data_IF_784207233164
#
_entry.id   IF_784207233164
#
_cell.length_a   1.000
_cell.length_b   1.000
_cell.length_c   1.000
_cell.angle_alpha   90.00
_cell.angle_beta   90.00
_cell.angle_gamma   90.00
#
_symmetry.space_group_name_H-M   'P 1'
#
loop_
_entity.id
_entity.type
_entity.pdbx_description
1 polymer ?
#
# COMPACT_ATOMS: atom_id res chain seq x y z
N UNK A 1 -6.77 75.08 -42.74
CA UNK A 1 -5.79 75.12 -41.55
C UNK A 1 -6.92 74.29 -40.38
N UNK A 2 -5.73 73.77 -39.61
CA UNK A 2 -6.06 73.65 -37.82
C UNK A 2 -7.43 73.71 -37.13
N UNK A 3 -8.04 72.44 -36.63
CA UNK A 3 -7.49 72.31 -35.05
C UNK A 3 -7.69 70.57 -34.80
N UNK A 4 -6.88 70.03 -34.89
CA UNK A 4 -6.95 68.44 -34.36
C UNK A 4 -7.63 68.69 -32.43
N UNK A 5 -8.36 68.18 -32.12
CA UNK A 5 -8.36 68.10 -30.14
C UNK A 5 -8.42 66.78 -30.67
N UNK A 6 -6.70 66.23 -29.42
CA UNK A 6 -6.36 64.75 -29.11
C UNK A 6 -7.38 64.86 -27.91
N UNK A 7 -8.16 64.16 -27.45
CA UNK A 7 -8.21 63.60 -26.11
C UNK A 7 -7.99 62.62 -25.69
N UNK A 8 -7.01 62.80 -24.59
CA UNK A 8 -5.79 61.52 -23.91
C UNK A 8 -6.74 61.36 -22.51
N UNK A 9 -7.40 60.41 -22.99
CA UNK A 9 -7.93 59.32 -21.60
C UNK A 9 -6.26 58.30 -21.24
N UNK A 10 -6.05 58.78 -19.77
CA UNK A 10 -4.84 58.02 -19.08
C UNK A 10 -5.90 57.19 -18.41
N UNK A 11 -5.81 55.82 -19.13
CA UNK A 11 -5.79 54.54 -18.08
C UNK A 11 -4.79 54.26 -17.61
N UNK A 12 -5.47 54.16 -16.03
CA UNK A 12 -4.30 53.83 -15.25
C UNK A 12 -4.65 52.22 -15.46
N UNK A 13 -3.95 51.64 -15.94
CA UNK A 13 -3.88 50.11 -16.00
C UNK A 13 -2.96 49.83 -14.82
N UNK A 14 -3.97 49.40 -13.71
CA UNK A 14 -3.34 48.56 -12.35
C UNK A 14 -2.87 46.99 -12.63
N UNK A 15 -1.56 47.33 -12.69
CA UNK A 15 -0.86 45.83 -12.30
C UNK A 15 -1.18 45.48 -11.55
N UNK A 16 -2.48 44.24 -11.23
CA UNK A 16 -2.64 43.28 -10.74
C UNK A 16 -1.23 42.30 -10.52
N UNK A 17 -0.13 42.45 -9.91
CA UNK A 17 0.79 41.16 -9.80
C UNK A 17 -0.23 39.86 -9.00
N UNK A 18 -0.49 39.47 -9.75
CA UNK A 18 -1.09 38.03 -9.37
C UNK A 18 0.03 37.26 -8.82
N UNK A 19 -0.25 37.15 -6.93
CA UNK A 19 0.98 36.63 -6.69
C UNK A 19 1.24 35.25 -7.03
N UNK A 20 2.24 34.74 -7.52
CA UNK A 20 2.79 33.39 -8.13
C UNK A 20 2.70 32.40 -7.05
N UNK A 21 1.55 32.03 -7.15
CA UNK A 21 1.36 30.98 -5.81
C UNK A 21 2.18 29.38 -6.72
N UNK A 22 2.62 28.30 -5.86
CA UNK A 22 3.44 27.67 -6.60
C UNK A 22 2.45 26.14 -6.06
N UNK A 23 1.96 25.19 -6.90
CA UNK A 23 1.35 24.23 -5.92
C UNK A 23 1.71 23.20 -5.93
N UNK A 24 2.09 21.85 -4.77
CA UNK A 24 3.23 21.09 -4.81
C UNK A 24 2.04 19.73 -4.73
N UNK A 25 2.11 18.44 -5.11
CA UNK A 25 0.93 17.55 -4.97
C UNK A 25 1.77 16.42 -4.46
N UNK A 26 1.71 15.60 -3.38
CA UNK A 26 2.48 14.94 -2.37
C UNK A 26 3.61 15.59 -1.47
N UNK A 27 3.14 16.86 -1.44
CA UNK A 27 4.97 17.25 -0.58
C UNK A 27 5.50 16.28 0.96
N UNK A 28 5.02 15.37 1.29
CA UNK A 28 5.62 15.02 2.35
C UNK A 28 6.29 13.79 1.85
N UNK A 29 7.71 13.84 2.15
CA UNK A 29 8.86 12.95 2.34
C UNK A 29 9.89 12.52 3.38
N UNK A 30 8.68 13.51 4.51
CA UNK A 30 9.80 12.55 5.67
C UNK A 30 8.79 11.32 6.44
N UNK A 31 9.15 11.01 7.73
CA UNK A 31 8.41 10.09 8.61
C UNK A 31 7.44 11.49 9.34
N UNK A 32 6.37 10.39 9.57
CA UNK A 32 5.26 11.07 10.72
C UNK A 32 4.95 10.15 11.99
N UNK A 33 4.74 10.84 12.76
CA UNK A 33 4.08 10.12 13.94
C UNK A 33 2.65 9.80 14.21
N UNK A 34 2.05 9.56 12.57
CA UNK A 34 0.74 9.16 12.58
C UNK A 34 0.23 8.94 11.39
N UNK A 35 -0.28 7.65 11.30
CA UNK A 35 -1.42 7.37 9.50
C UNK A 35 -2.33 8.48 9.80
N UNK A 36 -3.13 8.57 10.54
CA UNK A 36 -4.39 9.53 10.88
C UNK A 36 -4.00 11.09 10.61
N UNK A 37 -3.25 11.29 10.10
CA UNK A 37 -2.94 12.61 9.32
C UNK A 37 -1.88 12.66 8.25
N UNK A 38 -2.60 12.55 7.02
CA UNK A 38 -2.45 12.84 5.62
C UNK A 38 -1.76 14.86 4.37
N UNK A 39 -0.98 15.03 4.28
CA UNK A 39 -0.47 16.25 3.76
C UNK A 39 -0.50 15.80 2.00
N UNK A 40 -1.64 16.11 1.74
CA UNK A 40 -1.38 15.67 -0.02
C UNK A 40 -1.27 17.03 -0.97
N UNK A 41 -1.38 18.08 -0.28
CA UNK A 41 -0.82 19.71 -1.28
C UNK A 41 -0.18 20.67 -0.43
N UNK A 42 1.02 21.09 -1.31
CA UNK A 42 0.92 22.09 -0.66
C UNK A 42 0.74 23.83 -1.80
N UNK A 43 0.41 24.55 -1.10
CA UNK A 43 -0.02 26.01 -1.96
C UNK A 43 0.76 27.37 -1.36
N UNK A 44 2.41 27.43 -2.04
CA UNK A 44 3.53 28.47 -1.33
C UNK A 44 2.88 29.75 -2.20
N UNK A 45 2.38 30.82 -1.42
CA UNK A 45 3.09 32.17 -2.06
C UNK A 45 3.89 32.98 -1.46
N UNK A 46 3.87 34.12 -1.71
CA UNK A 46 4.61 35.46 -0.45
C UNK A 46 3.95 35.74 0.30
N UNK A 47 2.84 35.46 0.27
CA UNK A 47 1.26 35.88 1.61
C UNK A 47 1.13 34.67 2.61
N UNK A 48 1.06 33.39 1.96
CA UNK A 48 1.21 32.41 3.07
C UNK A 48 1.08 30.77 2.80
N UNK A 49 1.36 29.68 3.61
CA UNK A 49 1.66 28.39 3.20
C UNK A 49 0.08 27.93 3.11
N UNK A 50 -0.34 26.97 2.95
CA UNK A 50 -1.98 26.56 2.95
C UNK A 50 -1.28 25.05 2.29
N UNK A 51 -1.40 24.65 3.51
CA UNK A 51 -1.32 23.09 3.55
C UNK A 51 -2.42 22.20 3.25
N UNK A 52 -2.89 21.88 2.18
CA UNK A 52 -4.60 20.76 2.16
C UNK A 52 -4.17 19.13 2.75
N UNK A 53 -5.12 18.32 3.52
CA UNK A 53 -4.68 17.47 4.22
C UNK A 53 -6.11 16.59 4.22
N UNK A 54 -6.07 15.26 4.73
CA UNK A 54 -7.28 14.46 5.50
C UNK A 54 -6.68 13.89 6.56
N UNK A 55 -7.55 13.64 6.99
CA UNK A 55 -8.01 13.40 8.61
C UNK A 55 -8.91 11.86 8.33
N UNK A 56 -7.42 11.02 8.77
CA UNK A 56 -8.75 9.31 8.56
C UNK A 56 -8.80 8.62 10.06
N UNK A 57 -9.45 8.11 10.04
CA UNK A 57 -9.78 6.90 11.87
C UNK A 57 -11.42 6.47 11.00
N UNK A 58 -11.39 4.99 11.95
CA UNK A 58 -12.48 4.44 11.82
C UNK A 58 -14.03 4.94 12.22
N UNK A 59 -14.70 4.97 11.57
CA UNK A 59 -16.41 5.54 11.71
C UNK A 59 -16.78 5.94 13.52
N UNK A 60 -17.09 6.86 13.96
CA UNK A 60 -17.27 6.93 15.41
C UNK A 60 -15.75 7.05 16.07
N UNK A 61 -14.73 7.11 15.45
CA UNK A 61 -13.96 7.69 16.30
C UNK A 61 -13.35 9.17 16.03
N UNK A 62 -12.54 9.81 17.32
CA UNK A 62 -12.63 10.88 16.85
C UNK A 62 -10.88 11.22 16.22
N UNK A 63 -10.50 12.44 15.92
CA UNK A 63 -9.87 13.47 15.59
C UNK A 63 -9.60 14.78 16.48
N UNK A 64 -8.49 15.14 16.20
CA UNK A 64 -8.53 16.42 16.24
C UNK A 64 -7.22 17.63 15.88
N UNK A 65 -7.16 18.50 15.55
CA UNK A 65 -5.97 19.49 15.08
C UNK A 65 -5.88 20.63 16.34
N UNK A 66 -4.63 20.79 16.83
CA UNK A 66 -4.13 21.32 17.60
C UNK A 66 -4.42 23.20 16.87
N UNK A 67 -4.84 23.83 17.83
CA UNK A 67 -4.84 25.49 16.89
C UNK A 67 -2.98 26.03 17.21
N UNK A 68 -2.10 25.22 18.42
CA UNK A 68 -0.72 25.43 18.62
C UNK A 68 0.16 24.94 17.57
N UNK A 69 -0.45 24.35 16.37
CA UNK A 69 0.13 23.61 15.06
C UNK A 69 1.13 25.05 14.63
N UNK A 70 2.37 24.57 14.49
CA UNK A 70 3.39 25.52 13.25
C UNK A 70 3.69 24.84 12.25
N UNK A 71 4.73 25.49 11.39
CA UNK A 71 6.08 24.87 10.57
C UNK A 71 6.91 25.22 10.87
N UNK A 72 7.87 25.13 10.53
CA UNK A 72 9.19 24.58 11.47
C UNK A 72 10.09 24.94 9.98
N UNK A 73 10.48 25.87 9.23
CA UNK A 73 11.78 25.84 8.33
C UNK A 73 12.78 25.11 8.85
N UNK A 74 13.40 24.54 7.82
CA UNK A 74 14.64 23.45 8.08
C UNK A 74 16.12 24.35 8.04
N UNK A 75 15.65 24.95 7.23
CA UNK A 75 17.17 25.92 6.69
C UNK A 75 17.37 27.12 7.59
N UNK A 76 16.35 27.75 7.99
CA UNK A 76 16.34 29.31 8.73
C UNK A 76 16.08 28.98 10.36
N UNK A 77 15.20 27.88 10.77
CA UNK A 77 15.00 27.41 12.00
C UNK A 77 13.60 28.00 12.56
N UNK A 78 13.24 29.16 11.62
CA UNK A 78 11.96 29.89 12.04
C UNK A 78 10.75 29.18 12.28
N UNK A 79 9.70 29.30 12.87
CA UNK A 79 8.53 29.31 13.15
C UNK A 79 7.64 29.75 12.77
N UNK A 80 6.39 29.57 11.86
CA UNK A 80 5.69 29.88 11.03
C UNK A 80 4.43 29.90 11.64
N UNK A 81 3.65 30.32 12.24
CA UNK A 81 1.70 30.31 12.70
C UNK A 81 1.05 29.71 12.23
N UNK A 82 0.05 28.60 12.74
CA UNK A 82 -1.17 28.63 11.61
C UNK A 82 -1.91 30.17 12.00
N UNK A 83 -2.57 30.74 11.38
CA UNK A 83 -3.80 31.60 11.01
C UNK A 83 -4.66 30.84 11.25
N UNK A 84 -5.00 30.01 10.10
CA UNK A 84 -6.55 29.74 9.95
C UNK A 84 -6.83 27.99 9.36
N UNK A 85 -7.97 27.67 9.88
CA UNK A 85 -8.04 26.01 9.69
C UNK A 85 -9.64 26.06 8.43
N UNK A 86 -9.63 25.62 7.32
CA UNK A 86 -10.88 25.55 7.11
C UNK A 86 -11.10 23.49 6.88
N UNK A 87 -12.67 23.26 7.03
CA UNK A 87 -13.05 22.30 7.35
C UNK A 87 -13.11 21.58 8.45
N UNK A 88 -12.25 21.89 9.26
CA UNK A 88 -11.90 21.15 10.91
C UNK A 88 -11.82 22.29 11.56
N UNK A 89 -12.91 21.97 13.05
CA UNK A 89 -12.84 23.19 14.04
C UNK A 89 -11.17 22.70 14.60
N UNK A 90 -10.25 23.68 15.47
CA UNK A 90 -9.09 23.59 16.00
C UNK A 90 -9.79 23.43 17.50
N UNK A 91 -8.76 22.58 17.85
CA UNK A 91 -8.97 22.07 19.82
C UNK A 91 -10.19 21.70 19.87
N UNK A 92 -11.00 20.91 19.09
CA UNK A 92 -11.97 19.78 19.02
C UNK A 92 -12.35 18.42 18.63
N UNK A 93 -12.40 17.72 19.22
CA UNK A 93 -12.73 16.26 18.58
C UNK A 93 -14.07 16.44 17.34
N UNK A 94 -13.51 15.84 16.53
CA UNK A 94 -14.09 15.75 15.43
C UNK A 94 -14.06 13.86 14.92
N UNK A 95 -15.58 13.76 14.80
CA UNK A 95 -16.08 12.26 14.66
C UNK A 95 -15.61 12.06 13.15
N UNK A 96 -15.30 10.64 12.89
CA UNK A 96 -15.33 10.42 11.80
C UNK A 96 -16.65 9.54 11.18
N UNK A 97 -16.99 10.15 9.70
CA UNK A 97 -18.19 9.92 9.09
C UNK A 97 -17.91 8.10 8.62
N UNK A 98 -19.19 8.10 7.99
CA UNK A 98 -18.65 6.48 7.24
C UNK A 98 -17.65 6.86 6.04
N UNK A 99 -17.53 7.73 5.48
CA UNK A 99 -16.13 8.01 4.41
C UNK A 99 -14.75 7.77 5.13
N UNK A 100 -14.83 7.57 6.83
CA UNK A 100 -13.35 7.31 7.30
C UNK A 100 -12.38 8.22 7.09
N UNK A 101 -12.89 9.68 6.57
CA UNK A 101 -11.97 10.76 6.54
C UNK A 101 -12.41 11.83 6.82
N UNK A 102 -12.09 13.11 7.13
CA UNK A 102 -12.34 14.33 6.71
C UNK A 102 -11.64 15.33 6.25
N UNK A 103 -11.79 15.94 4.87
CA UNK A 103 -10.87 16.97 4.75
C UNK A 103 -11.03 18.07 5.09
N UNK A 104 -9.72 19.13 4.99
CA UNK A 104 -9.12 20.16 5.96
C UNK A 104 -7.90 21.07 4.79
N UNK A 105 -7.90 22.32 5.48
CA UNK A 105 -7.00 23.12 4.98
C UNK A 105 -6.31 23.46 5.74
N UNK A 106 -4.82 23.82 6.71
CA UNK A 106 -4.35 24.85 7.28
C UNK A 106 -3.48 26.00 6.75
N UNK A 107 -4.24 27.22 6.79
CA UNK A 107 -2.73 28.26 6.29
C UNK A 107 -1.86 28.89 7.76
N UNK A 108 -1.21 28.73 7.13
CA UNK A 108 0.19 29.02 7.61
C UNK A 108 0.50 30.74 7.62
N UNK A 109 1.15 31.27 7.95
CA UNK A 109 2.51 32.73 7.65
C UNK A 109 3.32 32.13 6.86
N UNK A 110 3.34 33.41 5.59
CA UNK A 110 4.05 32.85 4.92
C UNK A 110 5.92 32.32 5.14
N UNK A 111 6.29 31.52 4.03
CA UNK A 111 7.64 31.17 4.68
C UNK A 111 8.72 31.33 4.50
N UNK A 112 10.09 31.46 4.65
CA UNK A 112 10.88 32.31 4.27
C UNK A 112 11.12 31.38 2.84
N UNK A 113 12.06 32.33 1.83
CA UNK A 113 12.58 31.47 0.59
C UNK A 113 13.87 30.71 0.97
N UNK A 114 14.23 31.03 1.57
CA UNK A 114 15.46 29.95 2.20
C UNK A 114 14.77 28.75 2.14
N UNK A 115 13.89 28.68 3.33
CA UNK A 115 13.07 27.54 3.76
C UNK A 115 12.48 26.50 2.83
N UNK A 116 12.90 26.07 1.77
CA UNK A 116 12.39 24.98 0.98
C UNK A 116 12.00 23.67 1.91
N UNK A 117 11.78 23.11 2.55
CA UNK A 117 11.74 22.39 3.41
C UNK A 117 11.03 22.69 5.28
N UNK A 118 9.77 22.29 5.60
CA UNK A 118 9.36 22.14 6.52
C UNK A 118 8.95 21.36 7.33
N UNK A 119 9.09 21.45 8.77
CA UNK A 119 8.27 20.26 9.72
C UNK A 119 6.90 20.70 10.07
N UNK A 120 5.77 19.93 10.33
CA UNK A 120 4.36 20.34 10.98
C UNK A 120 4.76 19.43 12.12
N UNK A 121 4.49 20.49 13.46
CA UNK A 121 4.56 20.11 14.50
C UNK A 121 3.07 20.76 15.45
N UNK A 122 2.12 19.54 15.95
CA UNK A 122 0.56 20.37 17.14
C UNK A 122 1.39 20.96 18.40
N UNK A 123 2.60 21.29 18.08
CA UNK A 123 3.63 21.86 19.85
C UNK A 123 2.59 21.15 20.75
N UNK A 124 2.68 19.79 21.14
CA UNK A 124 2.00 19.27 21.96
C UNK A 124 3.53 18.54 22.73
N UNK A 125 3.22 19.18 24.54
CA UNK A 125 4.53 19.00 25.17
C UNK A 125 4.46 17.51 25.51
N UNK A 126 3.36 16.69 25.88
CA UNK A 126 3.18 15.26 26.22
C UNK A 126 3.67 13.85 25.20
N UNK A 127 4.03 14.37 23.54
CA UNK A 127 4.19 13.59 22.46
C UNK A 127 3.39 12.89 21.80
N UNK A 128 2.09 13.33 21.95
CA UNK A 128 0.66 12.54 21.18
C UNK A 128 0.49 13.53 20.24
N UNK A 129 1.36 14.75 20.24
CA UNK A 129 0.76 15.24 19.18
C UNK A 129 1.23 14.98 17.86
N UNK A 130 0.93 15.67 16.57
CA UNK A 130 0.69 15.21 15.08
C UNK A 130 1.86 15.68 14.78
N UNK A 131 2.96 15.13 14.26
CA UNK A 131 4.85 15.21 13.66
C UNK A 131 4.59 14.56 12.27
N UNK A 132 4.46 16.07 11.21
CA UNK A 132 5.17 15.20 9.78
C UNK A 132 6.05 16.52 9.02
N UNK A 133 7.54 15.35 9.22
CA UNK A 133 8.62 15.52 9.08
C UNK A 133 8.73 16.09 7.32
N UNK A 134 9.57 17.12 6.47
CA UNK A 134 9.85 16.58 5.43
C UNK A 134 8.90 17.30 4.65
N UNK A 135 8.06 18.25 4.88
CA UNK A 135 7.24 18.93 3.71
C UNK A 135 7.92 19.59 2.79
N UNK A 136 7.88 19.40 1.61
CA UNK A 136 8.67 19.84 0.59
C UNK A 136 8.10 21.36 -0.10
N UNK A 137 8.27 22.27 0.00
CA UNK A 137 7.46 23.65 -0.23
C UNK A 137 7.84 23.90 -1.97
N UNK A 138 9.33 22.99 -2.25
CA UNK A 138 9.30 23.43 -3.94
C UNK A 138 9.14 22.22 -4.67
N UNK A 139 8.33 22.35 -6.20
CA UNK A 139 8.39 20.94 -7.26
C UNK A 139 9.30 20.37 -7.22
N UNK A 140 9.37 18.75 -7.08
CA UNK A 140 10.51 17.76 -6.91
C UNK A 140 10.53 17.73 -8.40
N UNK A 141 12.42 17.60 -8.08
CA UNK A 141 13.12 17.08 -9.41
C UNK A 141 13.16 15.65 -9.39
N UNK A 142 12.20 15.25 -10.29
CA UNK A 142 11.94 13.77 -10.55
C UNK A 142 13.20 13.41 -11.49
N UNK A 143 14.40 12.72 -10.87
CA UNK A 143 14.89 11.96 -11.64
C UNK A 143 14.90 10.60 -11.19
N UNK A 144 14.36 10.00 -11.88
CA UNK A 144 13.55 8.62 -11.96
C UNK A 144 13.37 8.22 -13.49
N UNK A 145 13.70 7.27 -13.54
CA UNK A 145 13.87 6.32 -15.04
C UNK A 145 12.47 5.68 -15.67
N UNK A 146 11.28 5.59 -14.46
CA UNK A 146 10.05 4.84 -14.69
C UNK A 146 9.23 5.86 -14.33
N UNK A 147 8.22 6.42 -15.27
CA UNK A 147 6.63 7.39 -15.04
C UNK A 147 5.72 6.04 -15.19
N UNK A 148 5.01 5.65 -14.29
CA UNK A 148 3.72 4.93 -13.66
C UNK A 148 2.74 5.69 -13.29
N UNK A 149 1.67 5.78 -14.36
CA UNK A 149 0.90 6.35 -14.24
C UNK A 149 -0.32 5.55 -13.40
N UNK A 150 -1.04 5.96 -12.14
CA UNK A 150 -2.14 4.66 -11.48
C UNK A 150 -2.98 5.51 -11.74
N UNK A 151 -4.40 4.89 -12.23
CA UNK A 151 -5.75 6.22 -12.35
C UNK A 151 -6.58 5.08 -11.91
N UNK A 152 -7.97 5.60 -11.31
CA UNK A 152 -9.28 4.64 -10.81
C UNK A 152 -10.23 5.21 -10.47
N UNK A 153 -11.23 4.39 -10.06
CA UNK A 153 -12.43 4.50 -9.65
C UNK A 153 -13.07 3.29 -8.44
N UNK A 154 -13.64 4.29 -7.22
CA UNK A 154 -13.85 3.55 -6.47
C UNK A 154 -15.50 3.17 -6.58
N UNK A 155 -16.01 1.62 -6.76
CA UNK A 155 -17.69 2.08 -7.15
C UNK A 155 -18.31 2.10 -5.90
N UNK A 156 -18.89 2.77 -5.18
CA UNK A 156 -19.97 2.92 -4.51
C UNK A 156 -19.54 2.58 -2.87
N UNK A 157 -18.28 2.74 -2.60
CA UNK A 157 -18.04 2.51 -1.47
C UNK A 157 -17.15 3.76 -0.81
N UNK A 158 -18.38 4.49 0.41
CA UNK A 158 -17.55 5.40 1.08
C UNK A 158 -16.16 5.60 1.64
N UNK A 159 -16.13 4.13 2.45
CA UNK A 159 -14.83 3.86 3.16
C UNK A 159 -13.69 3.89 2.47
N UNK A 160 -13.58 3.72 1.58
CA UNK A 160 -12.29 4.01 0.38
C UNK A 160 -11.57 5.41 -0.14
N UNK A 161 -12.26 5.78 1.16
CA UNK A 161 -11.28 7.56 0.76
C UNK A 161 -9.89 7.55 1.17
N UNK A 162 -9.08 6.65 1.29
CA UNK A 162 -7.52 6.49 0.84
C UNK A 162 -6.91 4.87 0.77
N UNK A 163 -6.31 5.25 -0.37
CA UNK A 163 -5.33 3.64 -0.89
C UNK A 163 -3.87 3.46 -0.57
N UNK A 164 -3.75 2.25 -0.21
CA UNK A 164 -2.69 2.29 0.85
C UNK A 164 -1.74 1.79 -1.12
N UNK A 165 -0.48 1.85 -1.40
CA UNK A 165 0.20 1.61 -1.87
C UNK A 165 1.96 1.54 -1.94
N UNK A 166 2.05 0.18 -2.02
CA UNK A 166 3.34 -0.53 -1.90
C UNK A 166 4.24 -1.15 -2.58
N UNK A 167 5.35 -1.30 -3.00
CA UNK A 167 5.90 -2.79 -3.01
C UNK A 167 5.38 -4.33 -2.72
N UNK A 168 5.46 -5.04 -3.27
CA UNK A 168 4.86 -6.33 -3.26
C UNK A 168 5.29 -7.19 -2.10
N UNK A 169 4.78 -7.86 -1.28
CA UNK A 169 5.29 -8.50 -0.05
C UNK A 169 6.14 -7.53 1.09
N UNK A 170 5.95 -6.30 1.36
CA UNK A 170 6.16 -5.14 2.47
C UNK A 170 5.28 -5.41 3.00
N UNK A 171 5.19 -5.28 4.47
CA UNK A 171 5.05 -5.08 5.93
C UNK A 171 4.66 -4.10 5.96
N UNK A 172 2.94 -3.76 5.53
CA UNK A 172 2.85 -2.13 5.96
C UNK A 172 2.94 -1.72 7.76
N UNK A 173 3.29 -2.61 8.66
CA UNK A 173 3.75 -2.21 9.92
C UNK A 173 4.87 -1.79 10.17
N UNK A 174 5.52 -2.47 9.51
CA UNK A 174 7.76 -1.98 9.57
C UNK A 174 7.71 -1.35 8.60
N UNK A 175 7.10 -1.09 7.44
CA UNK A 175 7.77 -0.30 6.20
C UNK A 175 6.82 0.44 5.28
N UNK A 176 7.27 1.55 5.45
CA UNK A 176 6.45 3.29 4.68
C UNK A 176 5.70 2.63 3.54
N UNK A 177 4.32 2.86 3.45
CA UNK A 177 3.65 3.19 2.02
C UNK A 177 3.14 4.49 1.66
N UNK A 178 2.57 4.51 0.80
CA UNK A 178 2.22 6.21 -0.35
C UNK A 178 0.70 5.82 -0.03
N UNK A 179 0.10 7.14 0.62
CA UNK A 179 -0.97 7.09 0.67
C UNK A 179 -1.49 7.86 -0.55
N UNK A 180 -3.19 7.45 -1.36
CA UNK A 180 -3.45 8.07 -2.60
C UNK A 180 -5.17 8.52 -1.83
N UNK A 181 -5.10 9.25 -1.76
CA UNK A 181 -6.58 9.94 -1.68
C UNK A 181 -7.59 9.66 -2.74
N UNK A 182 -8.62 9.38 -2.45
CA UNK A 182 -10.01 9.32 -2.88
C UNK A 182 -10.93 10.39 -3.23
N UNK A 183 -10.78 10.85 -3.88
CA UNK A 183 -12.03 12.35 -4.46
C UNK A 183 -12.92 12.23 -5.25
N UNK A 184 -14.26 11.94 -4.78
CA UNK A 184 -15.26 11.98 -5.75
C UNK A 184 -15.70 10.43 -7.02
N UNK A 185 -14.92 9.36 -5.77
CA UNK A 185 -14.91 7.92 -6.07
C UNK A 185 -13.52 8.02 -7.13
N UNK A 186 -12.75 8.78 -7.05
CA UNK A 186 -11.42 8.74 -8.36
C UNK A 186 -10.32 8.76 -7.44
N UNK A 187 -8.71 8.47 -8.17
CA UNK A 187 -7.94 8.97 -7.88
C UNK A 187 -7.03 8.55 -8.91
N UNK A 188 -5.91 9.14 -8.45
CA UNK A 188 -4.70 9.34 -9.68
C UNK A 188 -3.61 9.76 -8.74
N UNK A 189 -2.26 9.04 -9.27
CA UNK A 189 -1.15 8.93 -9.19
C UNK A 189 -0.24 8.74 -9.44
N UNK A 190 1.27 9.65 -9.61
CA UNK A 190 2.21 9.41 -10.61
C UNK A 190 3.51 8.80 -9.58
N UNK A 191 3.81 7.67 -10.02
CA UNK A 191 4.65 6.69 -9.64
C UNK A 191 5.77 7.01 -10.26
N UNK A 192 7.39 7.31 -9.46
CA UNK A 192 8.26 7.30 -10.40
C UNK A 192 9.38 6.59 -9.73
N UNK A 193 9.72 5.52 -9.87
CA UNK A 193 11.24 4.27 -9.32
C UNK A 193 12.00 4.32 -10.92
N UNK A 194 13.79 3.57 -10.12
CA UNK A 194 14.10 3.40 -11.17
C UNK A 194 14.46 1.71 -11.79
N UNK A 195 13.40 0.99 -10.88
CA UNK A 195 13.31 -0.85 -11.51
C UNK A 195 12.14 -1.33 -11.72
N UNK A 196 11.66 -1.99 -12.45
CA UNK A 196 10.74 -2.71 -12.88
C UNK A 196 10.70 -3.54 -11.44
N UNK A 197 9.58 -3.31 -11.01
CA UNK A 197 8.90 -4.15 -9.52
C UNK A 197 7.41 -4.31 -9.33
N UNK A 198 7.01 -5.43 -8.92
CA UNK A 198 5.88 -5.56 -8.62
C UNK A 198 5.47 -4.58 -7.17
N UNK A 199 4.30 -3.85 -7.73
CA UNK A 199 3.44 -2.90 -6.54
C UNK A 199 2.22 -3.82 -5.88
N UNK A 200 1.31 -3.48 -4.87
CA UNK A 200 0.47 -4.08 -4.43
C UNK A 200 -0.25 -2.76 -4.46
N UNK A 201 -2.01 -2.70 -4.59
CA UNK A 201 -3.04 -1.38 -4.23
C UNK A 201 -3.82 -2.27 -3.44
N UNK A 202 -4.29 -1.90 -2.37
CA UNK A 202 -5.69 -2.09 -1.73
C UNK A 202 -6.16 -0.93 -0.98
N UNK A 203 -7.84 -0.65 -0.70
CA UNK A 203 -8.05 0.19 0.18
C UNK A 203 -7.70 0.14 1.71
N UNK A 204 -7.22 1.09 2.58
CA UNK A 204 -7.01 1.49 3.90
C UNK A 204 -7.66 0.85 4.66
N UNK A 205 -9.33 0.94 4.87
CA UNK A 205 -10.53 0.45 5.51
C UNK A 205 -10.36 -1.24 5.53
N UNK A 206 -9.85 -1.77 4.28
CA UNK A 206 -9.96 -3.16 4.27
C UNK A 206 -8.84 -3.91 4.88
N UNK A 207 -7.60 -3.05 5.19
CA UNK A 207 -6.27 -3.35 5.87
C UNK A 207 -6.89 -3.45 7.18
N UNK A 208 -7.24 -2.55 7.57
CA UNK A 208 -8.12 -2.17 9.22
C UNK A 208 -9.14 -2.80 9.51
N UNK A 209 -9.79 -3.69 8.69
CA UNK A 209 -10.84 -4.93 8.79
C UNK A 209 -10.55 -6.51 8.71
N UNK A 210 -8.89 -6.48 8.03
CA UNK A 210 -8.24 -7.80 8.02
C UNK A 210 -8.82 -8.68 6.75
N UNK A 211 -9.56 -7.92 5.65
CA UNK A 211 -10.46 -8.18 4.62
C UNK A 211 -10.21 -7.64 3.07
N UNK A 212 -8.54 -7.28 2.92
CA UNK A 212 -8.47 -6.65 2.07
C UNK A 212 -7.91 -7.48 0.63
N UNK A 213 -8.47 -6.79 -0.88
CA UNK A 213 -8.01 -7.70 -2.11
C UNK A 213 -6.67 -6.59 -2.68
N UNK A 214 -5.72 -7.38 -2.73
CA UNK A 214 -4.49 -6.66 -2.68
C UNK A 214 -4.81 -6.77 -4.65
N UNK A 215 -3.99 -6.06 -5.34
CA UNK A 215 -4.23 -5.61 -6.88
C UNK A 215 -2.80 -5.31 -7.04
N UNK A 216 -2.16 -6.46 -7.90
CA UNK A 216 -0.89 -6.55 -8.00
C UNK A 216 -0.51 -5.96 -9.41
N UNK A 217 0.30 -4.96 -9.90
CA UNK A 217 1.15 -4.67 -11.17
C UNK A 217 2.47 -3.99 -11.20
N UNK A 218 3.14 -4.36 -12.41
CA UNK A 218 4.43 -3.84 -12.47
C UNK A 218 4.47 -2.26 -12.23
N UNK A 219 5.56 -1.82 -11.62
CA UNK A 219 6.36 -0.25 -11.83
C UNK A 219 6.77 0.02 -13.20
N UNK A 220 6.09 -0.12 -14.40
CA UNK A 220 6.61 0.39 -16.01
C UNK A 220 6.43 1.32 -16.05
N UNK A 221 6.96 1.63 -17.23
CA UNK A 221 6.12 3.06 -18.10
C UNK A 221 5.14 2.98 -18.54
N UNK A 222 3.87 3.67 -18.42
CA UNK A 222 2.75 3.41 -18.95
C UNK A 222 1.93 3.68 -18.11
N UNK A 223 0.37 3.37 -18.68
CA UNK A 223 -0.74 3.94 -17.46
C UNK A 223 -1.06 1.99 -17.14
N UNK A 224 -1.56 2.61 -15.64
CA UNK A 224 -2.60 1.58 -15.29
C UNK A 224 -3.63 1.37 -14.76
N UNK A 225 -5.26 1.32 -14.98
CA UNK A 225 -6.79 1.86 -14.73
C UNK A 225 -6.62 0.72 -14.05
N UNK A 226 -7.53 1.07 -12.89
CA UNK A 226 -8.10 0.00 -11.62
C UNK A 226 -9.28 0.39 -11.25
N UNK A 227 -10.49 -0.29 -11.28
CA UNK A 227 -11.94 -0.37 -10.95
C UNK A 227 -11.65 -0.73 -9.41
N UNK A 228 -12.00 -0.58 -8.45
CA UNK A 228 -12.01 -0.86 -6.64
C UNK A 228 -13.48 -0.93 -6.19
N UNK A 229 -13.63 -2.54 -6.13
CA UNK A 229 -14.76 -3.24 -5.24
C UNK A 229 -15.24 -3.41 -4.00
N UNK A 230 -16.32 -2.95 -3.29
CA UNK A 230 -15.94 -3.28 -1.48
C UNK A 230 -16.36 -4.75 -1.30
N UNK A 231 -16.76 -6.11 -2.37
CA UNK A 231 -16.81 -7.08 -2.34
C UNK A 231 -16.34 -8.01 -3.35
N UNK A 232 -15.76 -7.66 -4.24
CA UNK A 232 -14.74 -8.24 -4.82
C UNK A 232 -13.88 -7.92 -5.68
N UNK A 233 -12.95 -8.66 -6.24
CA UNK A 233 -11.94 -8.28 -6.78
C UNK A 233 -11.95 -7.18 -7.79
N UNK A 234 -10.55 -6.14 -7.46
CA UNK A 234 -10.10 -5.22 -8.28
C UNK A 234 -10.46 -5.66 -9.91
N UNK A 235 -11.11 -4.75 -10.68
CA UNK A 235 -10.66 -5.33 -12.05
C UNK A 235 -9.36 -4.22 -12.72
N UNK A 236 -8.48 -4.48 -13.36
CA UNK A 236 -6.95 -4.20 -13.84
C UNK A 236 -6.83 -4.06 -14.96
N UNK A 237 -6.68 -2.97 -16.03
CA UNK A 237 -6.01 -2.46 -16.81
C UNK A 237 -5.19 -1.76 -17.39
N UNK A 238 -4.38 -2.48 -18.73
CA UNK A 238 -2.91 -1.81 -18.46
C UNK A 238 -2.49 -2.43 -20.14
N UNK A 239 -2.07 -1.54 -21.02
CA UNK A 239 -1.21 -1.90 -22.50
C UNK A 239 0.03 -1.83 -22.14
N UNK A 240 0.82 -1.84 -20.64
CA UNK A 240 1.93 -1.58 -20.03
C UNK A 240 2.25 -3.05 -20.31
N UNK A 241 3.43 -3.87 -21.18
CA UNK A 241 3.83 -4.75 -21.23
C UNK A 241 4.07 -5.64 -20.16
N UNK A 242 4.35 -5.60 -19.52
CA UNK A 242 4.58 -6.24 -18.01
C UNK A 242 3.24 -6.74 -17.59
N UNK A 243 2.68 -5.63 -16.85
CA UNK A 243 1.44 -5.59 -16.54
C UNK A 243 0.46 -6.46 -17.42
N UNK A 244 0.67 -6.24 -18.50
CA UNK A 244 -0.56 -6.65 -19.89
C UNK A 244 -0.15 -8.33 -19.60
N UNK A 245 1.30 -8.57 -19.63
CA UNK A 245 1.59 -10.38 -19.45
C UNK A 245 1.01 -11.24 -18.38
N UNK A 246 1.24 -10.18 -17.22
CA UNK A 246 0.85 -10.72 -15.55
C UNK A 246 -0.90 -10.69 -15.81
N UNK A 247 -2.03 -9.78 -16.48
CA UNK A 247 -3.00 -9.97 -16.76
C UNK A 247 -3.81 -10.87 -17.54
N UNK A 248 -2.82 -11.11 -18.78
CA UNK A 248 -3.08 -12.57 -19.36
C UNK A 248 -3.18 -13.79 -18.86
N UNK A 249 -1.57 -13.49 -17.57
CA UNK A 249 -2.17 -14.58 -17.21
C UNK A 249 -2.91 -15.22 -16.24
N UNK A 250 -2.84 -14.18 -15.69
CA UNK A 250 -4.10 -14.52 -14.52
C UNK A 250 -5.43 -14.31 -14.70
N UNK A 251 -5.78 -13.92 -16.21
CA UNK A 251 -6.88 -14.85 -16.61
C UNK A 251 -7.35 -15.92 -17.22
N UNK A 252 -6.25 -15.99 -17.75
CA UNK A 252 -6.17 -17.58 -18.76
C UNK A 252 -6.19 -18.94 -17.42
N UNK A 253 -5.44 -18.42 -16.37
CA UNK A 253 -5.25 -19.32 -15.39
C UNK A 253 -6.95 -19.49 -14.33
N UNK A 254 -7.36 -17.96 -14.41
CA UNK A 254 -8.90 -17.98 -13.46
C UNK A 254 -9.25 -19.03 -14.42
N UNK A 255 -9.86 -18.51 -16.18
CA UNK A 255 -10.22 -19.56 -16.71
C UNK A 255 -10.31 -20.76 -16.77
N UNK A 256 -9.05 -21.28 -16.68
CA UNK A 256 -8.63 -22.14 -16.97
C UNK A 256 -8.68 -23.37 -16.10
N UNK A 257 -8.47 -22.85 -14.89
CA UNK A 257 -8.42 -23.65 -13.73
C UNK A 257 -9.72 -23.56 -12.48
N UNK A 258 -9.59 -22.31 -12.06
CA UNK A 258 -10.78 -21.54 -11.06
C UNK A 258 -11.95 -21.05 -10.64
N UNK A 259 -12.29 -20.40 -12.26
CA UNK A 259 -14.01 -20.20 -12.97
C UNK A 259 -15.26 -21.47 -12.50
N UNK A 260 -14.72 -22.57 -12.96
CA UNK A 260 -15.52 -23.59 -12.50
C UNK A 260 -15.63 -23.47 -11.03
N UNK A 261 -14.51 -23.57 -10.17
CA UNK A 261 -14.89 -23.90 -9.02
C UNK A 261 -15.33 -22.87 -7.91
N UNK A 262 -15.33 -21.73 -8.66
CA UNK A 262 -16.13 -20.51 -7.72
C UNK A 262 -17.51 -20.51 -8.20
N UNK A 263 -18.05 -20.83 -9.42
CA UNK A 263 -19.52 -21.02 -9.91
C UNK A 263 -20.23 -22.29 -9.20
N UNK A 264 -19.26 -23.75 -8.56
CA UNK A 264 -19.76 -24.72 -7.91
C UNK A 264 -19.46 -23.84 -6.77
N UNK A 265 -18.67 -23.94 -6.35
CA UNK A 265 -18.99 -22.88 -4.56
C UNK A 265 -20.19 -22.16 -4.24
N UNK A 266 -20.37 -20.95 -5.40
CA UNK A 266 -21.10 -20.18 -4.98
C UNK A 266 -22.73 -20.48 -4.67
N UNK A 267 -22.68 -21.64 -5.85
CA UNK A 267 -23.99 -22.36 -6.27
C UNK A 267 -23.82 -23.18 -4.28
N UNK A 268 -23.56 -24.08 -4.12
CA UNK A 268 -23.22 -24.50 -2.41
C UNK A 268 -23.55 -23.48 -1.56
N UNK A 269 -22.97 -22.57 -1.25
CA UNK A 269 -23.39 -21.53 -0.65
C UNK A 269 -24.80 -20.78 -0.56
N UNK A 270 -25.63 -20.59 -1.95
CA UNK A 270 -26.84 -20.02 -2.00
C UNK A 270 -27.70 -21.37 -1.36
N UNK A 271 -27.30 -22.57 -1.96
CA UNK A 271 -28.19 -23.61 -1.15
C UNK A 271 -27.57 -24.63 -0.10
N UNK A 272 -26.98 -23.34 0.89
CA UNK A 272 -26.51 -23.98 2.68
C UNK A 272 -26.17 -25.06 2.53
N UNK A 273 -25.63 -25.71 1.55
CA UNK A 273 -24.53 -26.83 1.43
C UNK A 273 -22.74 -26.84 1.95
N UNK A 274 -22.38 -25.77 2.29
CA UNK A 274 -20.94 -25.62 2.55
C UNK A 274 -20.70 -26.30 4.15
N UNK A 275 -21.29 -25.36 5.20
CA UNK A 275 -21.75 -25.95 6.86
C UNK A 275 -22.57 -26.99 7.04
N UNK A 276 -22.09 -28.15 7.76
CA UNK A 276 -23.31 -28.54 8.27
C UNK A 276 -24.48 -27.99 9.36
N UNK A 277 -25.70 -28.92 9.48
CA UNK A 277 -26.65 -27.90 10.46
C UNK A 277 -25.76 -27.88 11.64
N UNK A 278 -25.08 -28.92 12.66
CA UNK A 278 -24.50 -28.33 13.98
C UNK A 278 -22.96 -27.26 13.51
N UNK A 279 -22.04 -27.47 11.92
CA UNK A 279 -21.51 -25.96 12.20
C UNK A 279 -22.33 -24.48 12.20
N UNK A 280 -23.77 -24.77 11.52
CA UNK A 280 -24.62 -23.35 11.44
C UNK A 280 -25.20 -23.63 12.84
N UNK A 281 -25.59 -23.82 13.38
CA UNK A 281 -25.90 -23.90 14.74
C UNK A 281 -24.73 -23.12 15.56
N UNK A 282 -23.55 -23.54 15.61
CA UNK A 282 -22.46 -22.66 16.43
C UNK A 282 -21.88 -21.31 15.95
N UNK A 283 -22.31 -21.50 14.33
CA UNK A 283 -22.09 -19.40 13.95
C UNK A 283 -23.00 -19.10 14.37
N UNK A 284 -24.45 -19.42 14.61
CA UNK A 284 -25.58 -18.65 15.05
C UNK A 284 -25.32 -18.74 16.90
N UNK A 285 -24.44 -19.19 17.08
CA UNK A 285 -24.13 -19.31 18.63
C UNK A 285 -22.82 -17.91 18.76
N UNK A 286 -22.30 -18.00 18.08
CA UNK A 286 -21.46 -16.74 17.90
C UNK A 286 -21.78 -15.09 17.71
N UNK A 287 -22.87 -15.14 16.64
CA UNK A 287 -23.46 -13.81 16.72
C UNK A 287 -24.34 -13.54 17.89
N UNK A 288 -24.90 -14.30 18.79
CA UNK A 288 -25.72 -14.20 20.06
C UNK A 288 -24.36 -13.95 21.05
N UNK A 289 -23.01 -14.34 21.05
CA UNK A 289 -22.22 -13.85 22.34
C UNK A 289 -21.85 -13.22 22.73
N UNK A 290 -22.25 -12.42 23.90
CA UNK A 290 -22.45 -10.97 24.85
C UNK A 290 -21.26 -10.45 25.06
N UNK A 291 -19.87 -11.62 25.36
CA UNK A 291 -18.39 -11.56 25.28
C UNK A 291 -17.49 -12.03 25.03
N UNK A 292 -16.35 -11.97 25.34
CA UNK A 292 -15.15 -12.63 24.21
C UNK A 292 -15.09 -14.21 24.83
N UNK A 293 -15.18 -14.50 26.64
CA UNK A 293 -14.56 -16.26 27.06
C UNK A 293 -15.84 -16.67 26.51
N UNK A 294 -17.09 -16.40 25.78
CA UNK A 294 -18.40 -17.00 25.10
C UNK A 294 -17.94 -17.22 24.37
N UNK A 295 -17.38 -16.52 23.21
CA UNK A 295 -16.94 -16.41 21.98
C UNK A 295 -15.68 -17.68 21.62
N UNK A 296 -14.96 -17.84 22.95
CA UNK A 296 -13.65 -18.42 22.49
C UNK A 296 -14.39 -19.65 22.75
N UNK A 297 -15.06 -19.86 24.09
CA UNK A 297 -15.71 -21.36 24.23
C UNK A 297 -16.47 -21.94 23.34
N UNK A 298 -17.38 -21.10 22.16
CA UNK A 298 -18.17 -21.53 20.90
C UNK A 298 -16.64 -21.25 20.06
N UNK A 299 -15.66 -20.73 19.75
CA UNK A 299 -14.57 -21.25 18.19
C UNK A 299 -14.11 -22.75 19.12
N UNK A 300 -14.11 -22.94 20.21
CA UNK A 300 -13.06 -24.11 20.30
C UNK A 300 -14.01 -25.41 19.88
N UNK A 301 -15.37 -25.07 20.28
CA UNK A 301 -16.59 -26.42 19.77
C UNK A 301 -16.26 -26.17 18.26
N UNK A 302 -16.01 -25.45 17.47
CA UNK A 302 -15.84 -25.01 15.92
C UNK A 302 -14.89 -25.89 15.40
N UNK A 303 -13.73 -25.60 16.04
CA UNK A 303 -12.61 -26.15 16.13
C UNK A 303 -12.54 -27.80 16.04
N UNK A 304 -13.13 -27.88 17.25
CA UNK A 304 -13.15 -29.28 17.37
C UNK A 304 -13.74 -30.12 16.36
N UNK A 305 -14.92 -29.90 16.16
CA UNK A 305 -16.03 -29.57 15.07
C UNK A 305 -15.60 -30.02 13.55
N UNK A 306 -14.70 -29.15 13.50
CA UNK A 306 -13.65 -29.05 12.05
C UNK A 306 -12.58 -30.67 11.99
N UNK A 307 -12.41 -30.69 13.17
CA UNK A 307 -10.85 -31.94 13.86
C UNK A 307 -11.45 -32.78 13.94
N UNK A 308 -12.68 -33.47 13.78
CA UNK A 308 -13.36 -34.46 14.07
C UNK A 308 -14.07 -34.67 12.52
N UNK A 309 -13.89 -33.87 11.15
CA UNK A 309 -14.06 -33.68 10.32
C UNK A 309 -15.74 -33.93 9.73
N UNK A 310 -16.75 -32.75 10.59
CA UNK A 310 -17.93 -33.24 11.12
C UNK A 310 -18.70 -31.06 10.72
N UNK A 311 -17.46 -30.45 10.09
CA UNK A 311 -17.93 -28.70 10.26
C UNK A 311 -18.72 -29.14 8.09
N UNK A 312 -17.62 -29.51 8.07
CA UNK A 312 -18.66 -29.53 6.39
C UNK A 312 -19.45 -30.57 5.72
N UNK A 313 -20.03 -30.40 4.67
CA UNK A 313 -20.87 -31.09 4.12
C UNK A 313 -20.34 -32.31 3.49
N UNK A 314 -20.82 -33.28 3.07
CA UNK A 314 -19.94 -34.08 1.93
C UNK A 314 -19.61 -33.76 0.52
N UNK A 315 -21.16 -33.04 -0.24
CA UNK A 315 -21.04 -32.19 -1.19
C UNK A 315 -19.90 -31.10 -1.43
N UNK A 316 -19.75 -30.15 -0.25
CA UNK A 316 -18.09 -29.42 -0.22
C UNK A 316 -17.11 -30.34 0.16
N UNK A 317 -17.13 -31.48 0.91
CA UNK A 317 -15.61 -31.69 0.85
C UNK A 317 -15.25 -32.71 -0.93
N UNK A 318 -16.08 -33.25 -1.73
CA UNK A 318 -15.95 -33.32 -2.29
C UNK A 318 -15.83 -32.27 -3.64
N UNK A 319 -15.95 -30.79 -3.45
CA UNK A 319 -15.61 -29.77 -3.87
C UNK A 319 -13.92 -29.81 -3.42
N UNK A 320 -13.53 -29.80 -2.30
CA UNK A 320 -12.32 -29.36 -1.53
C UNK A 320 -11.59 -30.62 -2.41
N UNK A 321 -11.81 -31.43 -2.50
CA UNK A 321 -11.40 -32.62 -3.06
C UNK A 321 -10.46 -32.12 -4.63
N UNK A 322 -11.56 -31.62 -5.69
CA UNK A 322 -11.42 -30.92 -6.22
C UNK A 322 -10.78 -30.20 -7.26
N UNK A 323 -10.72 -28.94 -5.68
CA UNK A 323 -10.17 -27.93 -5.67
C UNK A 323 -8.42 -28.34 -5.66
N UNK A 324 -8.31 -29.40 -4.66
CA UNK A 324 -6.56 -29.84 -4.62
C UNK A 324 -6.66 -30.20 -5.73
N UNK A 325 -6.62 -31.33 -6.25
CA UNK A 325 -6.24 -31.43 -8.02
C UNK A 325 -6.26 -30.42 -8.63
N UNK A 326 -7.18 -29.34 -8.71
CA UNK A 326 -6.93 -28.50 -9.65
C UNK A 326 -5.46 -27.65 -9.47
N UNK A 327 -5.66 -27.15 -8.14
CA UNK A 327 -4.44 -26.42 -7.74
C UNK A 327 -2.74 -27.21 -7.62
N UNK A 328 -2.92 -28.46 -7.93
CA UNK A 328 -2.00 -29.10 -8.33
C UNK A 328 -1.28 -29.31 -9.94
N UNK A 329 -2.69 -29.28 -10.51
CA UNK A 329 -2.50 -28.87 -12.22
C UNK A 329 -2.18 -27.78 -12.60
N UNK A 330 -2.49 -26.59 -11.62
CA UNK A 330 -2.33 -24.88 -11.99
C UNK A 330 -0.71 -24.70 -11.41
N UNK A 331 0.03 -25.43 -10.31
CA UNK A 331 1.03 -25.13 -10.27
C UNK A 331 2.14 -25.79 -11.06
N UNK A 332 1.78 -27.47 -11.68
CA UNK A 332 2.39 -27.54 -13.12
C UNK A 332 2.41 -26.76 -14.10
N UNK A 333 1.32 -26.28 -14.67
CA UNK A 333 0.93 -25.49 -15.42
C UNK A 333 1.82 -24.25 -15.51
N UNK A 334 1.69 -23.72 -14.27
CA UNK A 334 2.74 -22.09 -13.64
C UNK A 334 4.41 -22.25 -13.29
N UNK A 335 4.64 -23.63 -13.59
CA UNK A 335 6.12 -23.77 -13.27
C UNK A 335 6.54 -24.13 -14.94
N UNK A 336 5.44 -24.38 -15.56
CA UNK A 336 5.84 -24.70 -17.45
C UNK A 336 5.72 -23.46 -18.14
N UNK A 337 4.81 -22.61 -17.28
CA UNK A 337 5.02 -21.50 -18.07
C UNK A 337 6.01 -20.46 -17.53
N UNK A 338 6.71 -20.39 -16.56
CA UNK A 338 7.56 -19.50 -15.93
C UNK A 338 9.03 -20.38 -17.16
N UNK A 339 8.80 -21.96 -16.91
CA UNK A 339 10.07 -22.29 -17.78
C UNK A 339 10.27 -21.97 -19.13
N UNK A 340 9.08 -21.97 -19.90
CA UNK A 340 8.90 -21.23 -21.26
C UNK A 340 9.01 -19.81 -21.91
N UNK A 341 8.76 -18.75 -20.60
CA UNK A 341 8.87 -17.54 -20.86
C UNK A 341 9.88 -17.04 -19.58
N UNK A 342 11.13 -16.75 -19.94
CA UNK A 342 11.68 -16.15 -19.01
C UNK A 342 11.83 -14.74 -18.61
N UNK A 343 10.83 -14.20 -18.62
CA UNK A 343 10.78 -12.40 -18.43
C UNK A 343 10.56 -12.44 -16.78
N UNK A 344 10.34 -10.77 -17.23
CA UNK A 344 10.28 -10.47 -15.80
C UNK A 344 8.99 -10.86 -14.49
N UNK A 345 8.10 -11.19 -15.52
CA UNK A 345 6.78 -11.96 -14.98
C UNK A 345 7.18 -13.42 -14.64
N UNK A 346 7.47 -14.11 -15.63
CA UNK A 346 7.73 -15.19 -15.32
C UNK A 346 8.94 -15.57 -14.01
N UNK A 347 10.01 -14.43 -13.63
CA UNK A 347 10.71 -14.44 -12.44
C UNK A 347 9.67 -13.73 -10.97
N UNK A 348 8.77 -13.06 -11.27
CA UNK A 348 7.84 -12.62 -10.15
C UNK A 348 6.60 -13.60 -9.98
N UNK A 349 6.49 -14.68 -10.81
CA UNK A 349 5.67 -16.13 -10.40
C UNK A 349 6.28 -16.61 -9.75
N UNK A 350 7.89 -16.85 -10.47
CA UNK A 350 8.73 -17.53 -9.21
C UNK A 350 9.04 -17.84 -8.11
N UNK A 351 9.10 -16.46 -7.72
CA UNK A 351 9.24 -15.55 -6.08
C UNK A 351 8.25 -15.63 -5.42
N UNK A 352 6.59 -15.92 -6.20
CA UNK A 352 5.15 -16.11 -5.79
C UNK A 352 4.83 -17.45 -5.13
N UNK A 353 5.73 -18.25 -6.20
CA UNK A 353 5.19 -20.08 -5.89
C UNK A 353 6.69 -19.83 -4.29
N UNK A 354 7.62 -19.58 -4.29
CA UNK A 354 8.41 -19.94 -3.60
C UNK A 354 7.63 -18.97 -1.88
N UNK A 355 6.67 -17.99 -1.79
CA UNK A 355 6.52 -17.20 -1.17
C UNK A 355 5.02 -18.43 -0.72
N UNK A 356 4.52 -18.90 -1.18
CA UNK A 356 3.40 -20.18 -0.92
C UNK A 356 3.82 -21.40 -0.46
N UNK A 357 5.45 -21.65 -0.79
CA UNK A 357 5.79 -22.80 -0.43
C UNK A 357 5.91 -23.49 0.73
N UNK A 358 5.52 -25.19 0.94
CA UNK A 358 6.09 -25.87 2.06
C UNK A 358 7.10 -26.46 2.57
N UNK A 359 7.08 -27.22 1.22
CA UNK A 359 7.95 -28.66 1.30
C UNK A 359 9.01 -28.26 0.57
N UNK A 360 10.65 -29.06 0.92
CA UNK A 360 11.60 -28.77 0.73
C UNK A 360 11.53 -29.98 -1.03
N UNK A 361 10.90 -30.28 -1.33
CA UNK A 361 11.37 -31.20 -3.07
C UNK A 361 10.74 -29.95 -4.01
N UNK A 362 9.94 -29.19 -3.80
CA UNK A 362 9.51 -27.87 -4.41
C UNK A 362 10.17 -26.92 -4.56
N UNK A 363 11.30 -26.91 -3.46
CA UNK A 363 12.18 -25.75 -3.57
C UNK A 363 13.22 -26.56 -4.89
N UNK A 364 13.89 -27.49 -4.62
CA UNK A 364 15.02 -28.19 -5.90
C UNK A 364 14.70 -27.79 -7.06
N UNK A 365 13.39 -28.03 -7.88
CA UNK A 365 12.70 -27.71 -8.88
C UNK A 365 12.90 -26.09 -9.22
N UNK A 366 12.12 -25.19 -8.58
CA UNK A 366 12.46 -23.81 -8.05
C UNK A 366 14.04 -23.38 -8.40
N UNK A 367 14.89 -23.90 -7.63
CA UNK A 367 16.32 -23.85 -8.13
C UNK A 367 16.91 -24.38 -9.21
N UNK A 368 16.47 -25.19 -9.52
CA UNK A 368 16.86 -25.64 -10.92
C UNK A 368 16.10 -24.34 -12.40
N UNK A 369 15.27 -24.26 -12.38
CA UNK A 369 13.88 -23.54 -13.17
C UNK A 369 14.98 -21.85 -12.56
N UNK A 370 15.42 -21.80 -11.65
CA UNK A 370 16.38 -20.26 -11.73
C UNK A 370 17.51 -20.24 -12.37
N UNK A 371 18.24 -21.34 -11.81
CA UNK A 371 19.85 -21.24 -12.64
C UNK A 371 19.66 -21.27 -13.91
N UNK A 372 18.81 -22.54 -14.53
CA UNK A 372 19.25 -22.41 -15.95
C UNK A 372 18.07 -21.36 -16.67
N UNK A 373 17.45 -21.11 -16.30
CA UNK A 373 16.17 -20.33 -17.35
C UNK A 373 16.54 -18.39 -17.13
N UNK A 374 17.27 -18.14 -15.69
CA UNK A 374 17.34 -16.34 -14.96
C UNK A 374 18.75 -16.23 -14.68
N UNK A 375 19.08 -17.45 -13.98
CA UNK A 375 20.73 -16.88 -13.57
C UNK A 375 21.40 -16.47 -14.85
N UNK A 376 21.80 -14.74 -14.53
CA UNK A 376 22.61 -13.85 -15.15
C UNK A 376 21.10 -12.82 -15.91
N UNK A 377 19.92 -12.91 -15.90
CA UNK A 377 19.29 -12.10 -16.75
C UNK A 377 18.62 -11.69 -15.41
N UNK A 378 18.59 -10.24 -15.98
CA UNK A 378 17.49 -9.32 -14.80
C UNK A 378 18.53 -8.96 -13.98
N UNK A 379 19.65 -8.87 -13.70
CA UNK A 379 21.02 -8.61 -12.85
C UNK A 379 20.46 -7.69 -11.82
N UNK A 380 20.27 -6.48 -12.38
CA UNK A 380 19.66 -5.13 -11.64
C UNK A 380 18.43 -5.14 -10.58
N UNK A 381 17.36 -6.74 -11.25
CA UNK A 381 16.28 -6.56 -10.96
C UNK A 381 16.02 -7.02 -8.95
N UNK A 382 15.09 -6.54 -8.34
CA UNK A 382 15.34 -6.71 -6.71
C UNK A 382 14.60 -8.53 -6.94
N UNK A 383 14.01 -8.73 -7.78
CA UNK A 383 13.51 -9.75 -7.04
C UNK A 383 14.70 -11.29 -7.37
N UNK A 384 15.52 -10.48 -8.69
CA UNK A 384 16.88 -11.45 -8.65
C UNK A 384 17.49 -11.98 -7.62
N UNK A 385 17.37 -10.25 -6.44
CA UNK A 385 18.75 -10.72 -5.48
C UNK A 385 18.17 -11.62 -4.71
N UNK A 386 16.53 -11.47 -4.64
CA UNK A 386 15.76 -12.46 -3.67
C UNK A 386 16.00 -13.63 -3.98
N UNK A 387 15.99 -13.77 -4.75
CA UNK A 387 16.14 -15.36 -5.64
C UNK A 387 17.65 -15.73 -5.20
N UNK A 388 18.65 -15.11 -5.48
CA UNK A 388 19.69 -15.47 -4.76
C UNK A 388 20.36 -15.85 -3.48
N UNK A 389 19.24 -14.88 -2.77
CA UNK A 389 19.58 -14.84 -1.16
C UNK A 389 18.56 -16.28 -0.53
N UNK A 390 17.54 -16.59 -1.28
CA UNK A 390 16.57 -17.81 -1.12
C UNK A 390 17.66 -18.78 -1.52
N UNK A 391 18.17 -19.17 -2.40
CA UNK A 391 18.85 -20.30 -2.90
C UNK A 391 20.11 -19.98 -2.04
N UNK A 392 20.72 -19.40 -1.47
CA UNK A 392 21.58 -19.30 -0.52
C UNK A 392 21.08 -19.59 0.84
N UNK A 393 20.25 -19.43 1.38
CA UNK A 393 19.85 -19.54 2.26
C UNK A 393 19.79 -21.38 2.90
N UNK A 394 19.14 -22.02 1.50
CA UNK A 394 18.85 -23.24 1.68
C UNK A 394 20.12 -24.02 1.35
N UNK A 395 21.22 -23.58 1.55
CA UNK A 395 22.32 -24.21 1.21
C UNK A 395 23.46 -24.01 2.54
N UNK A 396 22.82 -23.23 3.51
CA UNK A 396 23.14 -23.13 4.89
C UNK A 396 23.35 -24.80 5.51
N UNK A 397 24.01 -24.88 6.42
CA UNK A 397 24.34 -26.26 7.03
C UNK A 397 25.22 -26.05 7.84
N UNK A 398 25.17 -26.63 9.05
CA UNK A 398 25.78 -27.00 10.19
C UNK A 398 27.35 -26.62 9.89
N UNK A 399 28.00 -26.32 10.55
CA UNK A 399 29.79 -26.34 10.41
C UNK A 399 29.65 -25.68 8.49
N UNK A 400 28.83 -25.22 7.91
CA UNK A 400 29.22 -24.57 7.03
C UNK A 400 29.16 -22.71 7.01
N UNK A 401 29.41 -22.00 5.86
CA UNK A 401 29.36 -21.14 6.02
C UNK A 401 27.98 -20.18 6.28
N UNK A 402 27.79 -19.09 6.58
CA UNK A 402 27.27 -18.15 7.28
C UNK A 402 26.87 -17.25 5.58
N UNK A 403 25.98 -16.70 5.38
CA UNK A 403 25.74 -15.20 4.49
C UNK A 403 26.13 -14.39 5.50
N UNK A 404 27.08 -13.36 5.15
CA UNK A 404 27.33 -11.93 5.69
C UNK A 404 26.29 -11.14 5.58
N UNK A 405 25.97 -10.38 6.54
CA UNK A 405 25.10 -9.41 6.20
C UNK A 405 24.93 -7.95 6.81
N UNK A 406 24.48 -6.53 6.48
CA UNK A 406 24.34 -5.52 7.44
C UNK A 406 23.04 -4.93 7.38
N UNK A 407 22.77 -4.66 8.60
CA UNK A 407 21.68 -4.38 8.78
C UNK A 407 21.75 -3.18 10.11
N UNK A 408 20.55 -2.15 9.83
CA UNK A 408 21.10 -0.88 10.93
C UNK A 408 20.40 -1.11 11.72
N UNK A 409 20.83 -0.57 13.54
CA UNK A 409 20.49 -0.63 14.56
C UNK A 409 18.82 0.01 14.77
N UNK A 410 18.60 0.01 16.14
CA UNK A 410 17.55 1.24 16.57
C UNK A 410 17.46 2.59 15.58
N UNK A 411 18.78 2.69 15.93
CA UNK A 411 19.11 4.27 15.46
C UNK A 411 20.06 4.43 14.28
N UNK A 412 19.98 3.57 13.46
CA UNK A 412 19.91 3.30 12.33
C UNK A 412 21.27 3.18 11.86
N UNK A 413 22.51 3.07 12.67
CA UNK A 413 23.46 2.26 12.20
C UNK A 413 23.93 1.52 12.12
N UNK A 414 24.30 1.13 10.56
CA UNK A 414 24.84 0.21 10.36
C UNK A 414 25.94 -1.36 10.86
N UNK A 415 25.22 -2.20 11.39
CA UNK A 415 26.34 -3.20 11.99
C UNK A 415 26.25 -4.46 10.75
N UNK A 416 27.61 -5.12 10.94
CA UNK A 416 28.28 -6.30 9.75
C UNK A 416 28.03 -7.52 10.63
N UNK A 417 27.21 -8.45 10.69
CA UNK A 417 27.54 -9.67 11.19
C UNK A 417 28.84 -10.31 11.27
N UNK A 418 29.53 -10.43 10.41
CA UNK A 418 30.70 -11.09 10.56
C UNK A 418 31.96 -10.32 12.01
N UNK A 419 31.25 -8.65 11.51
CA UNK A 419 32.26 -7.97 12.76
C UNK A 419 31.70 -8.08 13.86
N UNK A 420 30.41 -8.06 13.95
CA UNK A 420 30.08 -8.24 15.51
C UNK A 420 30.04 -9.55 16.44
N UNK A 421 30.31 -10.65 15.62
CA UNK A 421 30.79 -11.77 15.82
C UNK A 421 32.30 -12.29 15.54
N UNK A 422 32.71 -11.56 15.29
CA UNK A 422 34.24 -11.91 15.38
C UNK A 422 35.34 -12.46 16.71
N UNK A 423 35.40 -13.56 16.50
CA UNK A 423 36.03 -14.20 17.48
C UNK A 423 34.95 -14.72 18.79
N UNK A 424 33.95 -14.53 18.50
CA UNK A 424 32.28 -14.94 19.56
C UNK A 424 31.52 -16.03 18.53
N UNK A 425 30.98 -16.48 19.72
CA UNK A 425 29.15 -17.11 19.35
C UNK A 425 28.31 -16.35 19.50
N UNK A 426 27.59 -16.05 17.78
CA UNK A 426 26.24 -15.79 17.86
C UNK A 426 25.19 -16.80 18.23
N UNK A 427 23.84 -16.18 19.27
CA UNK A 427 23.11 -16.57 19.28
C UNK A 427 22.11 -15.90 17.61
N UNK A 428 21.48 -16.35 17.59
CA UNK A 428 20.32 -15.15 16.35
C UNK A 428 18.86 -15.69 16.87
N UNK A 429 18.77 -15.17 17.21
CA UNK A 429 16.68 -15.16 17.89
C UNK A 429 16.28 -14.16 16.32
N UNK A 430 15.13 -15.08 15.51
CA UNK A 430 14.40 -14.74 13.87
C UNK A 430 13.27 -14.29 14.68
#
# INVERSE_FOLDING_TARGET
MKSILLTVGLAFIGMYATAQTRVIDYPVMGQRTTDALEFYQAEVSDTAVILRGDMYSRPNYWVRIASSSVLKGKETGKVYRLIRATGIKLDHEEYMPESWNRSFSLQFEPVDKRDRMVDYDEMIPEGNGFRVNDICLENKQINKKIHCRIEGTVANCPAYSRLMLMPEGTDPRVQGWISIPVRDGKFSYDLYTDREEPYELYAWSDNLQGAWYPTSFFSENGKIEIILHSSQAPEVYSDAPLTKELLRFKQETDKLFFDSLREEREKLEKENKILTPAALALQAEVEKAQNEEERKEIFQKMRQLDDDGKAYTEDYKVLEKKSQEVNGKYKNYEKEYIRSNPTIVGLYLLKQQIRRMHDTEEASDIMHIYKTGYAGKFADNPMTDYMKLWIASREIKLGGKYIDFTAPDAEGLPHTLSKEIEGKVALIDL
#
